data_IF_426765359434
#
_entry.id   IF_426765359434
#
_cell.length_a   1.000
_cell.length_b   1.000
_cell.length_c   1.000
_cell.angle_alpha   90.00
_cell.angle_beta   90.00
_cell.angle_gamma   90.00
#
_symmetry.space_group_name_H-M   'P 1'
#
loop_
_entity.id
_entity.type
_entity.pdbx_description
1 polymer ?
#
# COMPACT_ATOMS: atom_id res chain seq x y z
N UNK A 1 -46.64 19.56 5.49
CA UNK A 1 -46.99 17.98 6.83
C UNK A 1 -46.63 16.50 6.46
N UNK A 2 -46.99 15.82 5.30
CA UNK A 2 -46.63 14.41 5.35
C UNK A 2 -44.97 14.40 5.34
N UNK A 3 -44.39 14.46 4.64
CA UNK A 3 -43.29 14.99 3.83
C UNK A 3 -41.87 15.14 5.32
N UNK A 4 -42.67 16.05 6.22
CA UNK A 4 -41.90 16.36 7.45
C UNK A 4 -41.69 15.50 8.51
N UNK A 5 -42.91 14.66 8.67
CA UNK A 5 -42.99 13.43 9.67
C UNK A 5 -41.84 12.63 9.01
N UNK A 6 -41.85 12.38 7.63
CA UNK A 6 -40.88 11.28 6.89
C UNK A 6 -39.72 11.62 6.55
N UNK A 7 -39.05 13.17 6.91
CA UNK A 7 -37.79 13.44 6.77
C UNK A 7 -37.55 13.26 8.10
N UNK A 8 -38.02 13.90 9.26
CA UNK A 8 -37.49 13.51 10.49
C UNK A 8 -36.96 12.65 11.16
N UNK A 9 -37.90 11.07 10.50
CA UNK A 9 -37.94 10.15 10.68
C UNK A 9 -36.70 9.15 10.14
N UNK A 10 -36.31 10.04 8.96
CA UNK A 10 -35.13 9.52 7.76
C UNK A 10 -34.04 10.39 8.36
N UNK A 11 -33.88 11.26 9.11
CA UNK A 11 -32.99 11.69 9.50
C UNK A 11 -32.32 11.11 10.99
N UNK A 12 -33.43 10.75 11.68
CA UNK A 12 -33.37 9.41 12.75
C UNK A 12 -32.59 8.20 12.33
N UNK A 13 -32.53 8.15 11.26
CA UNK A 13 -32.60 6.49 10.90
C UNK A 13 -30.83 6.91 9.93
N UNK A 14 -30.77 8.21 9.63
CA UNK A 14 -29.80 8.70 9.40
C UNK A 14 -28.75 8.54 10.08
N UNK A 15 -28.41 9.25 11.58
CA UNK A 15 -28.02 9.34 12.29
C UNK A 15 -27.52 8.32 13.06
N UNK A 16 -28.86 7.25 13.22
CA UNK A 16 -27.76 5.74 13.42
C UNK A 16 -27.30 5.04 12.52
N UNK A 17 -27.38 5.03 10.95
CA UNK A 17 -26.17 4.55 9.63
C UNK A 17 -25.25 5.26 9.98
N UNK A 18 -24.91 6.13 10.34
CA UNK A 18 -23.71 6.94 10.47
C UNK A 18 -23.12 6.55 11.77
N UNK A 19 -23.69 6.40 13.05
CA UNK A 19 -23.39 5.80 14.00
C UNK A 19 -22.45 4.52 13.82
N UNK A 20 -23.10 3.52 12.62
CA UNK A 20 -22.94 2.58 12.78
C UNK A 20 -21.70 2.83 11.36
N UNK A 21 -21.83 3.13 11.07
CA UNK A 21 -20.58 3.56 9.51
C UNK A 21 -19.49 3.85 10.31
N UNK A 22 -19.70 4.64 11.55
CA UNK A 22 -18.40 5.12 12.23
C UNK A 22 -18.04 4.03 13.16
N UNK A 23 -18.86 3.11 13.68
CA UNK A 23 -18.17 2.45 14.47
C UNK A 23 -17.09 0.96 13.48
N UNK A 24 -17.81 0.84 12.51
CA UNK A 24 -17.37 -0.17 11.70
C UNK A 24 -15.84 0.91 11.37
N UNK A 25 -15.77 1.76 11.06
CA UNK A 25 -14.45 2.53 10.24
C UNK A 25 -13.52 2.15 11.84
N UNK A 26 -13.85 2.34 13.20
CA UNK A 26 -12.99 2.52 14.45
C UNK A 26 -12.92 0.93 14.51
N UNK A 27 -13.37 0.47 14.31
CA UNK A 27 -13.12 -0.93 14.35
C UNK A 27 -12.24 -1.77 13.66
N UNK A 28 -12.08 -1.83 12.17
CA UNK A 28 -11.44 -1.91 11.53
C UNK A 28 -10.32 -0.89 11.95
N UNK A 29 -9.74 0.16 11.90
CA UNK A 29 -8.66 0.92 12.86
C UNK A 29 -8.01 0.11 13.72
N UNK A 30 -8.91 -0.27 14.87
CA UNK A 30 -8.25 -1.14 16.28
C UNK A 30 -7.61 -2.69 15.33
N UNK A 31 -8.62 -3.06 14.40
CA UNK A 31 -8.13 -3.99 13.56
C UNK A 31 -6.19 -4.10 13.24
N UNK A 32 -6.17 -2.64 12.48
CA UNK A 32 -5.34 -2.67 11.80
C UNK A 32 -3.76 -2.17 13.20
N UNK A 33 -4.08 -1.83 14.43
CA UNK A 33 -3.40 -1.49 15.01
C UNK A 33 -3.16 -2.70 15.71
N UNK A 34 -3.77 -3.63 16.19
CA UNK A 34 -3.35 -5.14 16.47
C UNK A 34 -2.48 -5.77 15.59
N UNK A 35 -2.46 -5.92 14.25
CA UNK A 35 -1.69 -5.70 13.47
C UNK A 35 -0.11 -5.13 13.08
N UNK A 36 -0.12 -4.37 13.21
CA UNK A 36 0.71 -2.91 13.44
C UNK A 36 1.79 -3.44 15.35
N UNK A 37 0.72 -3.63 16.35
CA UNK A 37 1.36 -3.95 17.42
C UNK A 37 2.04 -5.16 17.43
N UNK A 38 1.42 -6.43 16.82
CA UNK A 38 2.23 -7.54 16.40
C UNK A 38 3.32 -7.85 15.50
N UNK A 39 3.24 -7.18 14.67
CA UNK A 39 4.28 -6.70 13.69
C UNK A 39 5.66 -5.99 14.59
N UNK A 40 5.74 -4.94 15.42
CA UNK A 40 6.33 -4.51 16.15
C UNK A 40 6.86 -5.12 17.82
N UNK A 41 6.27 -6.53 17.95
CA UNK A 41 6.42 -6.99 18.93
C UNK A 41 8.40 -7.02 19.34
N UNK A 42 8.79 -7.21 18.63
CA UNK A 42 10.30 -7.63 18.63
C UNK A 42 11.12 -6.30 18.65
N UNK A 43 10.75 -5.35 18.13
CA UNK A 43 11.46 -4.19 17.60
C UNK A 43 12.59 -3.37 18.75
N UNK A 44 12.07 -3.88 19.74
CA UNK A 44 13.14 -3.02 21.00
C UNK A 44 14.22 -3.81 21.08
N UNK A 45 14.61 -5.05 21.05
CA UNK A 45 15.09 -6.23 21.20
C UNK A 45 16.21 -5.84 20.12
N UNK A 46 15.46 -5.82 19.16
CA UNK A 46 16.07 -6.23 17.52
C UNK A 46 16.51 -4.38 17.39
N UNK A 47 16.38 -3.39 17.82
CA UNK A 47 17.22 -2.30 18.19
C UNK A 47 18.23 -2.66 18.87
N UNK A 48 17.68 -2.79 20.25
CA UNK A 48 19.47 -3.37 20.83
C UNK A 48 20.34 -3.79 20.42
N UNK A 49 19.98 -5.27 19.79
CA UNK A 49 21.04 -5.87 19.20
C UNK A 49 21.35 -5.82 18.09
N UNK A 50 21.02 -4.29 17.15
CA UNK A 50 21.63 -3.71 16.41
C UNK A 50 22.20 -2.80 16.64
N UNK A 51 22.31 -1.82 17.73
CA UNK A 51 23.24 -1.02 18.22
C UNK A 51 24.56 -1.23 18.71
N UNK A 52 24.10 -2.75 19.64
CA UNK A 52 25.16 -2.80 20.35
C UNK A 52 26.28 -3.83 19.87
N UNK A 53 25.48 -5.45 19.53
CA UNK A 53 26.10 -6.27 18.70
C UNK A 53 27.56 -5.83 18.12
N UNK A 54 27.27 -4.84 16.96
CA UNK A 54 28.42 -4.00 15.88
C UNK A 54 29.22 -3.92 16.82
N UNK A 55 29.13 -2.81 17.87
CA UNK A 55 30.19 -2.32 18.64
C UNK A 55 30.75 -3.21 19.40
N UNK A 56 30.51 -3.93 20.23
CA UNK A 56 30.67 -5.48 20.69
C UNK A 56 31.97 -6.08 20.03
N UNK A 57 31.35 -6.23 18.70
CA UNK A 57 32.29 -7.12 17.77
C UNK A 57 33.50 -6.58 17.58
N UNK A 58 33.57 -5.05 17.37
CA UNK A 58 34.50 -4.35 16.69
C UNK A 58 35.26 -4.30 18.23
N UNK A 59 34.88 -3.77 19.00
CA UNK A 59 35.90 -3.90 20.28
C UNK A 59 36.67 -5.02 20.78
N UNK A 60 36.20 -6.40 20.77
CA UNK A 60 36.91 -7.66 20.80
C UNK A 60 37.48 -8.30 19.65
N UNK A 61 37.28 -7.90 18.45
CA UNK A 61 38.27 -8.56 17.42
C UNK A 61 38.71 -7.67 16.28
N UNK A 62 38.87 -6.19 16.30
CA UNK A 62 38.75 -4.98 15.69
C UNK A 62 37.62 -4.75 14.41
N UNK A 63 38.07 -4.15 13.57
CA UNK A 63 37.86 -4.28 12.21
C UNK A 63 37.48 -5.56 10.87
N UNK A 64 36.65 -5.33 10.41
CA UNK A 64 36.80 -6.68 9.78
C UNK A 64 37.89 -6.39 8.64
N UNK A 65 38.76 -7.58 7.85
CA UNK A 65 39.63 -7.15 6.92
C UNK A 65 38.85 -6.85 5.36
N UNK A 66 39.02 -5.93 5.23
CA UNK A 66 38.73 -5.06 3.92
C UNK A 66 39.05 -6.46 3.06
N UNK A 67 37.90 -6.96 1.99
CA UNK A 67 38.20 -7.58 0.89
C UNK A 67 38.75 -7.07 -0.13
N UNK A 68 39.72 -7.91 -1.24
CA UNK A 68 39.92 -7.58 -2.58
C UNK A 68 38.75 -6.63 -3.04
N UNK A 69 39.28 -5.33 -3.58
CA UNK A 69 38.58 -4.90 -4.70
C UNK A 69 38.50 -5.68 -6.27
N UNK A 70 37.33 -5.43 -6.55
CA UNK A 70 36.94 -6.12 -8.12
C UNK A 70 38.00 -6.21 -8.69
N UNK A 71 38.84 -4.98 -9.08
CA UNK A 71 39.82 -5.26 -10.06
C UNK A 71 41.35 -5.37 -9.21
N UNK A 72 41.39 -5.88 -7.90
CA UNK A 72 42.75 -6.41 -7.64
C UNK A 72 43.55 -7.11 -8.49
N UNK A 73 44.98 -6.80 -8.72
CA UNK A 73 45.56 -7.85 -9.81
C UNK A 73 46.12 -8.89 -8.70
N UNK A 74 46.64 -8.27 -7.45
CA UNK A 74 47.07 -9.86 -6.37
C UNK A 74 45.75 -10.48 -5.93
N UNK A 75 44.41 -10.64 -6.39
CA UNK A 75 43.64 -11.38 -6.05
C UNK A 75 43.76 -12.81 -7.07
N UNK A 76 44.46 -12.05 -8.10
CA UNK A 76 45.11 -13.90 -8.86
C UNK A 76 46.13 -14.61 -8.30
N UNK A 77 46.83 -13.58 -7.66
CA UNK A 77 48.28 -14.36 -7.11
C UNK A 77 47.78 -15.07 -5.81
N UNK A 78 48.12 -16.45 -6.41
CA UNK A 78 47.63 -17.31 -5.12
C UNK A 78 48.37 -17.60 -3.68
N UNK A 79 49.71 -17.16 -3.29
CA UNK A 79 50.15 -16.39 -1.94
C UNK A 79 49.03 -15.80 -1.22
N UNK A 80 48.80 -14.47 -2.08
CA UNK A 80 47.88 -13.37 -2.07
C UNK A 80 46.78 -13.61 -1.24
N UNK A 81 45.94 -14.53 -2.32
CA UNK A 81 44.35 -15.03 -2.33
C UNK A 81 44.65 -15.76 -1.18
N UNK A 82 45.43 -16.74 -1.15
CA UNK A 82 45.20 -17.57 0.50
C UNK A 82 45.37 -16.71 1.74
N UNK A 83 46.50 -16.04 1.72
CA UNK A 83 46.49 -15.08 2.92
C UNK A 83 45.05 -15.00 2.89
N UNK A 84 44.46 -14.04 2.45
CA UNK A 84 43.68 -12.93 2.53
C UNK A 84 42.50 -13.88 3.03
N UNK A 85 41.82 -15.18 2.25
CA UNK A 85 40.99 -15.91 2.43
C UNK A 85 41.13 -16.75 4.12
N UNK A 86 42.71 -17.31 4.25
CA UNK A 86 42.37 -17.42 5.37
C UNK A 86 42.32 -16.03 6.23
N UNK A 87 42.90 -15.13 6.43
CA UNK A 87 42.92 -13.68 7.38
C UNK A 87 40.72 -13.92 7.48
N UNK A 88 40.45 -13.61 6.45
CA UNK A 88 38.75 -13.57 6.52
C UNK A 88 38.12 -15.06 7.42
N UNK A 89 38.48 -16.17 6.73
CA UNK A 89 38.39 -16.83 7.75
C UNK A 89 38.05 -16.83 8.96
N UNK A 90 39.65 -16.74 9.43
CA UNK A 90 40.00 -16.65 10.91
C UNK A 90 39.10 -15.65 11.63
N UNK A 91 39.19 -14.78 11.05
CA UNK A 91 37.93 -13.03 11.65
C UNK A 91 36.44 -13.84 11.77
N UNK A 92 36.04 -14.21 10.63
CA UNK A 92 34.64 -14.80 10.94
C UNK A 92 34.65 -15.94 11.98
N UNK A 93 35.46 -16.97 11.84
CA UNK A 93 35.35 -17.85 13.18
C UNK A 93 35.34 -17.26 14.35
N UNK A 94 35.99 -15.75 14.42
CA UNK A 94 36.24 -15.77 15.50
C UNK A 94 35.16 -14.59 16.15
N UNK A 95 34.63 -13.91 14.90
CA UNK A 95 33.24 -13.21 14.89
C UNK A 95 32.13 -14.05 15.50
N UNK A 96 31.91 -15.50 14.84
CA UNK A 96 31.01 -16.04 15.38
C UNK A 96 30.91 -16.48 16.81
N UNK A 97 31.98 -16.46 17.07
CA UNK A 97 32.30 -17.20 18.49
C UNK A 97 31.85 -15.52 19.60
N UNK A 98 32.56 -14.68 19.82
CA UNK A 98 32.42 -13.18 19.91
C UNK A 98 30.88 -12.89 20.06
N UNK A 99 29.91 -13.33 18.77
CA UNK A 99 28.38 -13.27 18.99
C UNK A 99 27.81 -13.98 19.59
N UNK A 100 28.80 -15.11 20.20
CA UNK A 100 27.87 -16.59 20.78
C UNK A 100 28.28 -15.71 22.41
N UNK A 101 29.67 -15.46 22.24
CA UNK A 101 29.81 -14.85 23.90
C UNK A 101 29.07 -13.35 23.95
N UNK A 102 28.36 -12.08 22.86
CA UNK A 102 28.23 -11.15 23.20
C UNK A 102 26.30 -11.31 23.73
N UNK A 103 25.93 -12.90 23.52
CA UNK A 103 24.58 -13.30 23.34
C UNK A 103 24.34 -13.70 25.26
N UNK A 104 25.45 -14.17 25.45
CA UNK A 104 25.88 -14.73 27.09
C UNK A 104 25.76 -13.20 27.83
N UNK A 105 26.51 -12.48 27.54
CA UNK A 105 27.08 -11.26 28.59
C UNK A 105 25.55 -10.28 28.02
N UNK A 106 24.99 -10.62 27.54
CA UNK A 106 23.93 -9.48 27.48
C UNK A 106 22.44 -9.97 27.60
N UNK A 107 22.54 -11.47 28.51
CA UNK A 107 21.51 -12.40 28.54
C UNK A 107 20.49 -11.83 29.34
N UNK A 108 21.00 -11.07 30.50
CA UNK A 108 19.88 -10.59 31.64
C UNK A 108 19.37 -9.13 30.89
N UNK A 109 20.09 -8.04 30.69
CA UNK A 109 19.69 -6.80 29.93
C UNK A 109 18.46 -7.56 28.72
N UNK A 110 18.73 -8.13 27.41
CA UNK A 110 17.79 -8.98 26.68
C UNK A 110 16.96 -9.58 27.00
N UNK A 111 16.54 -10.04 27.88
CA UNK A 111 15.81 -10.83 29.01
C UNK A 111 14.93 -9.53 29.59
N UNK A 112 15.04 -8.36 30.20
CA UNK A 112 14.51 -7.51 30.62
C UNK A 112 13.78 -6.85 29.48
N UNK A 113 14.46 -6.43 28.47
CA UNK A 113 13.74 -6.03 27.36
C UNK A 113 12.71 -6.47 27.08
N UNK A 114 12.74 -7.58 26.49
CA UNK A 114 11.92 -8.50 26.51
C UNK A 114 10.41 -8.67 27.46
N UNK A 115 10.88 -8.55 28.33
CA UNK A 115 9.95 -9.19 29.36
C UNK A 115 8.88 -7.57 29.91
N UNK A 116 9.80 -6.00 29.44
CA UNK A 116 9.23 -5.10 29.15
C UNK A 116 8.60 -4.63 27.85
N UNK A 117 8.98 -4.93 26.96
CA UNK A 117 8.26 -5.16 25.43
C UNK A 117 7.33 -6.28 25.79
N UNK A 118 7.00 -7.12 26.57
CA UNK A 118 5.94 -8.18 26.36
C UNK A 118 5.00 -7.55 27.70
N UNK A 119 5.19 -7.16 28.02
CA UNK A 119 4.00 -6.23 29.50
C UNK A 119 3.63 -5.16 28.56
N UNK A 120 4.57 -4.44 28.03
CA UNK A 120 3.75 -3.37 27.17
C UNK A 120 2.80 -3.35 25.76
N UNK A 121 3.39 -4.88 25.24
CA UNK A 121 2.74 -5.44 24.35
C UNK A 121 0.56 -6.37 25.09
N UNK A 122 1.21 -6.56 26.09
CA UNK A 122 0.13 -7.34 26.98
C UNK A 122 -1.43 -6.27 27.33
N UNK A 123 -0.37 -5.53 27.79
CA UNK A 123 -1.74 -3.77 27.97
C UNK A 123 -2.31 -3.35 26.93
N UNK A 124 -1.75 -3.14 25.94
CA UNK A 124 -1.56 -2.55 24.80
C UNK A 124 -2.62 -3.29 24.15
N UNK A 125 -2.34 -4.87 23.78
CA UNK A 125 -3.51 -5.46 23.39
C UNK A 125 -4.61 -5.47 24.46
N UNK A 126 -4.68 -5.69 25.72
CA UNK A 126 -5.88 -5.75 26.37
C UNK A 126 -6.50 -4.87 26.36
N UNK A 127 -5.89 -3.40 25.82
CA UNK A 127 -6.67 -2.04 26.05
C UNK A 127 -7.55 -2.10 24.53
N UNK A 128 -7.04 -2.60 23.35
CA UNK A 128 -7.17 -2.44 22.09
C UNK A 128 -8.30 -3.77 22.03
N UNK A 129 -8.53 -5.00 22.34
CA UNK A 129 -9.64 -6.08 22.58
C UNK A 129 -10.22 -5.89 23.50
N UNK A 130 -10.66 -4.94 24.50
CA UNK A 130 -11.42 -3.85 25.38
C UNK A 130 -12.35 -3.28 24.31
N UNK A 131 -11.83 -2.31 23.83
CA UNK A 131 -12.46 -1.30 22.81
C UNK A 131 -13.03 -2.37 21.64
N UNK A 132 -12.76 -3.22 21.24
CA UNK A 132 -13.26 -3.86 19.90
C UNK A 132 -14.57 -4.56 20.36
N UNK A 133 -14.13 -5.49 21.76
CA UNK A 133 -15.11 -5.90 22.32
C UNK A 133 -16.41 -4.97 23.01
N UNK A 134 -16.46 -4.02 22.82
CA UNK A 134 -17.72 -2.87 23.17
C UNK A 134 -17.86 -2.36 21.98
N UNK A 135 -16.85 -1.96 20.73
CA UNK A 135 -17.75 -2.05 19.57
C UNK A 135 -18.39 -2.82 18.93
N UNK A 136 -18.30 -3.91 19.21
CA UNK A 136 -19.01 -5.45 18.58
C UNK A 136 -20.06 -5.53 19.21
N UNK A 137 -20.49 -5.00 20.56
CA UNK A 137 -21.86 -4.97 21.01
C UNK A 137 -22.83 -3.25 20.22
N UNK A 138 -21.80 -2.59 20.52
CA UNK A 138 -22.61 -1.29 19.89
C UNK A 138 -23.06 -1.26 18.22
N UNK A 139 -21.80 -2.13 17.58
CA UNK A 139 -22.29 -2.16 16.14
C UNK A 139 -23.56 -3.28 15.75
N UNK A 140 -23.63 -4.48 16.52
CA UNK A 140 -24.82 -5.48 16.69
C UNK A 140 -26.06 -4.55 17.43
N UNK A 141 -26.13 -3.65 18.43
CA UNK A 141 -27.04 -2.84 18.87
C UNK A 141 -28.04 -2.13 17.79
N UNK A 142 -26.86 -1.72 16.88
CA UNK A 142 -27.06 -0.59 15.49
C UNK A 142 -27.88 -0.75 14.85
N UNK A 143 -27.20 -2.29 14.28
CA UNK A 143 -27.81 -2.97 13.43
C UNK A 143 -29.31 -3.56 13.21
N UNK A 144 -29.54 -3.60 14.72
CA UNK A 144 -31.00 -4.15 15.28
C UNK A 144 -31.66 -3.14 14.87
N UNK A 145 -31.17 -1.38 15.57
CA UNK A 145 -32.00 -0.74 15.22
C UNK A 145 -32.55 -0.07 13.69
N UNK A 146 -31.57 -0.40 13.06
CA UNK A 146 -31.67 -0.05 11.37
C UNK A 146 -32.66 -1.44 11.10
N UNK A 147 -32.10 -2.46 11.35
CA UNK A 147 -33.03 -3.76 10.80
C UNK A 147 -34.44 -3.59 11.58
N UNK A 148 -34.78 -3.21 12.30
CA UNK A 148 -35.87 -2.91 12.53
C UNK A 148 -37.04 -1.32 12.18
N UNK A 149 -36.13 -0.85 11.95
CA UNK A 149 -36.90 0.37 10.98
C UNK A 149 -36.86 -0.18 9.29
N UNK A 150 -37.98 -0.91 9.18
CA UNK A 150 -38.50 -1.35 7.84
C UNK A 150 -39.04 0.26 6.84
N UNK A 151 -38.11 1.27 6.85
CA UNK A 151 -38.17 2.31 6.11
C UNK A 151 -37.38 2.43 4.43
N UNK A 152 -36.29 1.93 4.56
CA UNK A 152 -35.92 1.52 3.42
C UNK A 152 -34.95 0.06 2.88
N UNK A 153 -35.30 -0.20 1.52
CA UNK A 153 -34.60 -1.77 1.04
C UNK A 153 -33.08 -1.45 1.81
N UNK A 154 -32.91 -2.57 1.98
CA UNK A 154 -31.35 -2.87 2.55
C UNK A 154 -30.26 -2.34 1.61
N UNK A 155 -30.47 -2.62 0.48
CA UNK A 155 -29.71 -2.01 -0.51
C UNK A 155 -29.22 -0.23 -0.41
N UNK A 156 -30.45 0.53 0.35
CA UNK A 156 -30.08 1.83 0.26
C UNK A 156 -30.17 2.19 1.69
N UNK A 157 -29.74 1.29 2.66
CA UNK A 157 -29.52 1.79 3.91
C UNK A 157 -27.91 1.91 3.80
N UNK A 158 -27.41 2.94 3.38
CA UNK A 158 -25.93 3.78 3.39
C UNK A 158 -26.11 5.45 3.66
N UNK A 159 -25.43 6.00 4.55
CA UNK A 159 -25.79 7.31 4.96
C UNK A 159 -25.66 8.24 3.61
N UNK A 160 -24.89 7.97 2.76
CA UNK A 160 -24.67 8.66 1.31
C UNK A 160 -26.15 8.64 0.89
N UNK A 161 -26.53 7.57 0.78
CA UNK A 161 -28.28 7.06 0.14
C UNK A 161 -29.08 7.53 1.06
N UNK A 162 -29.48 7.66 2.46
CA UNK A 162 -30.22 8.05 3.13
C UNK A 162 -29.91 9.61 2.78
N UNK A 163 -28.95 10.59 3.21
CA UNK A 163 -28.95 11.71 3.39
C UNK A 163 -29.62 12.12 1.47
N UNK A 164 -28.87 11.69 0.48
CA UNK A 164 -29.48 12.21 -0.90
C UNK A 164 -31.22 11.57 -1.01
N UNK A 165 -32.00 10.52 -0.26
CA UNK A 165 -33.23 10.69 -0.60
C UNK A 165 -33.66 11.56 0.43
N UNK A 166 -33.02 12.32 1.28
CA UNK A 166 -33.54 13.22 2.40
C UNK A 166 -33.50 14.60 1.61
N UNK A 167 -32.69 15.09 0.63
CA UNK A 167 -32.27 16.34 -0.05
C UNK A 167 -33.67 16.28 -0.97
N UNK A 168 -33.96 15.13 -1.93
CA UNK A 168 -35.00 15.02 -3.12
C UNK A 168 -35.82 15.27 -2.54
N UNK A 169 -36.76 14.52 -1.47
CA UNK A 169 -37.86 15.26 -0.38
C UNK A 169 -37.90 16.62 -0.19
N UNK A 170 -36.88 16.93 0.33
CA UNK A 170 -36.50 18.27 0.76
C UNK A 170 -36.64 19.72 -0.14
N UNK A 171 -36.26 19.03 -1.05
CA UNK A 171 -35.91 20.12 -2.47
C UNK A 171 -37.19 20.04 -3.45
N UNK A 172 -38.23 19.19 -3.04
CA UNK A 172 -39.22 18.66 -3.66
C UNK A 172 -38.92 18.02 -5.13
N UNK A 173 -37.98 17.65 -5.11
CA UNK A 173 -37.65 16.66 -6.14
C UNK A 173 -38.55 15.50 -6.43
N UNK A 174 -39.25 14.82 -5.11
CA UNK A 174 -40.29 13.61 -4.97
C UNK A 174 -40.79 13.52 -4.10
N UNK A 175 -42.23 13.47 -4.39
CA UNK A 175 -43.14 13.47 -3.19
C UNK A 175 -43.41 12.30 -2.65
N UNK A 176 -42.16 11.14 -3.09
CA UNK A 176 -42.33 9.64 -1.74
C UNK A 176 -40.89 9.44 -1.32
N UNK A 177 -40.63 8.14 -1.07
CA UNK A 177 -39.79 7.40 -0.99
C UNK A 177 -39.47 7.06 -2.24
N UNK A 178 -40.38 6.01 -2.57
CA UNK A 178 -40.38 5.13 -4.00
C UNK A 178 -39.63 6.24 -4.99
N UNK A 179 -39.98 7.40 -5.34
CA UNK A 179 -39.63 8.38 -5.99
C UNK A 179 -38.22 8.84 -5.95
N UNK A 180 -37.93 9.41 -4.58
CA UNK A 180 -36.75 9.56 -4.67
C UNK A 180 -35.81 8.26 -4.81
N UNK A 181 -35.72 6.91 -4.17
CA UNK A 181 -35.41 5.84 -4.62
C UNK A 181 -35.21 5.46 -6.01
N UNK A 182 -36.21 6.15 -7.34
CA UNK A 182 -36.13 6.18 -8.12
C UNK A 182 -34.91 7.32 -9.26
N UNK A 183 -35.05 8.33 -8.18
CA UNK A 183 -34.09 9.35 -8.75
C UNK A 183 -33.11 8.87 -8.46
N UNK A 184 -32.43 8.64 -7.62
CA UNK A 184 -31.26 8.22 -6.98
C UNK A 184 -30.67 7.05 -8.03
N UNK A 185 -31.88 5.93 -7.96
CA UNK A 185 -31.15 4.63 -9.34
C UNK A 185 -30.68 4.89 -10.30
N UNK A 186 -31.46 6.30 -11.15
CA UNK A 186 -31.17 7.03 -12.29
C UNK A 186 -29.98 7.62 -12.04
N UNK A 187 -29.80 8.24 -10.98
CA UNK A 187 -28.34 8.86 -10.85
C UNK A 187 -26.96 8.07 -10.78
N UNK A 188 -27.41 6.70 -10.32
CA UNK A 188 -26.37 5.94 -9.93
C UNK A 188 -25.67 4.94 -11.18
N UNK A 189 -26.91 4.79 -12.04
CA UNK A 189 -27.09 4.37 -13.41
C UNK A 189 -26.12 5.43 -14.76
N UNK A 190 -26.47 6.74 -14.56
CA UNK A 190 -26.00 7.77 -15.38
C UNK A 190 -24.23 8.12 -14.89
N UNK A 191 -24.30 7.62 -13.70
CA UNK A 191 -22.46 7.67 -13.16
C UNK A 191 -21.89 6.75 -13.72
N UNK A 192 -22.29 5.51 -13.81
CA UNK A 192 -21.88 4.53 -14.42
C UNK A 192 -21.58 3.70 -16.20
N UNK A 193 -22.54 5.02 -16.78
CA UNK A 193 -22.49 4.90 -17.85
C UNK A 193 -21.41 6.02 -18.34
N UNK A 194 -21.18 7.22 -17.31
CA UNK A 194 -20.51 8.26 -17.44
C UNK A 194 -18.68 7.34 -17.19
N UNK A 195 -18.57 6.57 -16.39
CA UNK A 195 -17.34 5.93 -16.09
C UNK A 195 -17.27 5.47 -17.29
N UNK A 196 -17.76 4.65 -17.95
CA UNK A 196 -17.74 3.55 -18.95
C UNK A 196 -17.27 4.54 -19.96
N UNK A 197 -18.05 5.39 -20.58
CA UNK A 197 -17.28 6.37 -21.58
C UNK A 197 -15.77 6.91 -21.14
N UNK A 198 -15.56 7.38 -20.10
CA UNK A 198 -14.12 7.71 -20.02
C UNK A 198 -13.28 6.74 -19.72
N UNK A 199 -13.46 5.68 -19.69
CA UNK A 199 -12.63 4.81 -19.36
C UNK A 199 -12.44 4.05 -21.23
N UNK A 200 -13.41 4.22 -22.21
CA UNK A 200 -13.47 4.44 -23.32
C UNK A 200 -12.20 4.97 -24.25
N UNK A 201 -12.88 6.24 -23.36
CA UNK A 201 -11.78 7.75 -23.91
C UNK A 201 -10.79 7.53 -22.91
N UNK A 202 -10.12 7.27 -22.37
CA UNK A 202 -8.91 6.61 -21.84
C UNK A 202 -7.87 5.76 -22.76
N UNK A 203 -8.71 4.52 -22.96
CA UNK A 203 -8.35 3.60 -23.89
C UNK A 203 -8.41 3.60 -25.26
N UNK A 204 -9.19 4.97 -26.34
CA UNK A 204 -8.54 5.72 -27.28
C UNK A 204 -7.61 6.81 -27.49
N UNK A 205 -7.71 7.45 -26.46
CA UNK A 205 -6.43 8.20 -26.72
C UNK A 205 -5.13 7.43 -26.36
N UNK A 206 -5.05 6.54 -26.06
CA UNK A 206 -3.73 5.58 -25.53
C UNK A 206 -3.53 4.71 -27.30
N UNK A 207 -4.47 4.73 -27.55
CA UNK A 207 -4.15 3.32 -28.90
C UNK A 207 -3.80 4.92 -30.35
N UNK A 208 -4.35 5.95 -29.84
CA UNK A 208 -4.17 7.06 -30.94
C UNK A 208 -2.22 7.42 -30.54
N UNK A 209 -2.53 7.42 -28.99
CA UNK A 209 -1.02 7.85 -28.77
C UNK A 209 0.19 6.95 -29.71
N UNK A 210 0.40 5.61 -29.64
CA UNK A 210 0.68 4.35 -29.83
C UNK A 210 0.23 4.39 -31.59
N UNK A 211 -0.93 4.12 -32.08
CA UNK A 211 -0.99 4.63 -33.76
C UNK A 211 0.02 5.90 -34.12
N UNK A 212 -0.25 7.03 -33.59
CA UNK A 212 0.82 7.82 -34.01
C UNK A 212 2.53 7.84 -34.18
N UNK A 213 2.84 7.28 -32.82
CA UNK A 213 4.31 6.56 -32.48
C UNK A 213 4.86 5.86 -33.39
N UNK A 214 4.20 4.50 -33.89
CA UNK A 214 4.13 3.77 -35.17
C UNK A 214 4.15 3.77 -36.16
N UNK A 215 2.95 5.28 -36.59
CA UNK A 215 3.28 6.07 -37.74
C UNK A 215 4.44 6.87 -38.07
N UNK A 216 4.91 7.78 -36.62
CA UNK A 216 6.19 7.62 -37.05
C UNK A 216 7.68 7.23 -37.08
N UNK A 217 7.69 6.32 -36.48
CA UNK A 217 8.50 4.92 -36.89
C UNK A 217 8.58 5.00 -38.15
N UNK A 218 7.67 4.38 -38.64
CA UNK A 218 6.89 3.90 -39.84
C UNK A 218 7.82 4.92 -40.68
N UNK A 219 7.51 5.80 -40.98
CA UNK A 219 7.68 7.49 -41.88
C UNK A 219 9.43 7.37 -41.96
N UNK A 220 9.75 7.67 -40.00
CA UNK A 220 11.57 7.52 -40.34
C UNK A 220 12.29 6.23 -41.29
N UNK A 221 11.39 5.27 -41.01
CA UNK A 221 11.89 3.96 -41.41
C UNK A 221 12.32 4.26 -43.30
N UNK A 222 11.34 4.47 -43.64
CA UNK A 222 10.49 4.92 -45.26
C UNK A 222 11.75 5.62 -45.45
N UNK A 223 12.23 6.87 -44.52
CA UNK A 223 12.72 8.62 -44.78
C UNK A 223 14.25 7.80 -45.21
N UNK A 224 14.94 7.21 -44.41
CA UNK A 224 16.48 6.20 -44.29
C UNK A 224 16.02 5.86 -45.85
N UNK A 225 15.30 4.93 -45.65
CA UNK A 225 15.48 4.09 -46.93
C UNK A 225 15.77 4.92 -47.82
N UNK A 226 14.95 5.98 -48.09
CA UNK A 226 14.82 6.51 -49.70
C UNK A 226 16.13 7.57 -49.40
N UNK A 227 16.65 7.88 -48.49
CA UNK A 227 18.28 8.75 -48.18
C UNK A 227 19.16 7.75 -48.45
N UNK A 228 19.05 6.53 -48.41
CA UNK A 228 20.11 5.65 -48.46
C UNK A 228 19.95 4.87 -50.44
N UNK A 229 18.80 5.00 -50.71
CA UNK A 229 18.77 4.74 -52.03
C UNK A 229 19.32 5.68 -52.99
N UNK A 230 19.07 7.28 -52.47
CA UNK A 230 19.64 8.27 -52.80
C UNK A 230 21.00 8.23 -53.15
N UNK A 231 21.76 8.38 -52.01
CA UNK A 231 23.14 8.08 -51.96
C UNK A 231 23.51 7.74 -52.83
N UNK A 232 22.75 5.93 -52.41
CA UNK A 232 23.35 5.03 -53.58
C UNK A 232 23.56 5.29 -55.29
N UNK A 233 22.41 6.07 -55.29
CA UNK A 233 22.28 6.51 -56.91
C UNK A 233 23.23 7.63 -56.89
N UNK A 234 23.59 8.70 -55.82
CA UNK A 234 24.29 9.92 -56.19
C UNK A 234 25.70 9.32 -56.56
N UNK A 235 26.14 8.21 -55.60
CA UNK A 235 27.53 7.93 -55.61
C UNK A 235 27.58 7.25 -57.07
N UNK A 236 26.67 6.27 -57.64
CA UNK A 236 26.88 6.03 -58.63
C UNK A 236 26.63 6.81 -60.06
N UNK A 237 25.97 7.93 -60.01
CA UNK A 237 26.28 8.76 -61.12
C UNK A 237 27.71 9.62 -61.06
N UNK A 238 28.04 9.82 -59.77
CA UNK A 238 29.52 10.40 -59.66
C UNK A 238 30.90 9.78 -59.92
N UNK A 239 30.44 8.13 -60.07
CA UNK A 239 31.40 7.10 -60.33
C UNK A 239 31.16 7.38 -62.34
N UNK A 240 30.15 7.32 -62.70
CA UNK A 240 29.83 7.63 -64.25
C UNK A 240 30.68 8.99 -64.65
N UNK A 241 30.53 10.13 -63.76
CA UNK A 241 30.95 11.04 -64.50
C UNK A 241 32.56 11.18 -64.02
N UNK A 242 32.99 10.33 -63.68
CA UNK A 242 34.78 10.51 -63.45
C UNK A 242 35.47 9.18 -64.26
N UNK A 243 34.78 8.88 -64.79
CA UNK A 243 35.33 8.06 -66.32
C UNK A 243 35.28 8.96 -67.55
#
# INVERSE_FOLDING_TARGET
MKNENLISELELLLQVIRDYENAISRQKEINNAIEELNISKSSSLEAFDKEYLSKYIKDKIGDRPKDFALYNPMKFIKPFADKKSSELQKYNEAQKKVTKRYYIDFADQRSKIKQEAEIDFSQKLSVLNAEDNELHLKIENLKNQISGKKLLPQKFISSNSVKKIITYLEDWRADSIKEAIAILCFEEELKRHAQEIDLKLMKLEKDIYNFNESIREEIEIKFDDINLSLSNLNNELHSLKSD
#
